data_IF_614159181748
#
_entry.id   IF_614159181748
#
_cell.length_a   1.000
_cell.length_b   1.000
_cell.length_c   1.000
_cell.angle_alpha   90.00
_cell.angle_beta   90.00
_cell.angle_gamma   90.00
#
_symmetry.space_group_name_H-M   'P 1'
#
loop_
_entity.id
_entity.type
_entity.pdbx_description
1 polymer ?
#
# COMPACT_ATOMS: atom_id res chain seq x y z
N UNK A 1 -18.04 19.22 -19.10
CA UNK A 1 -17.27 18.30 -18.69
C UNK A 1 -17.54 17.34 -17.74
N UNK A 2 -16.95 16.02 -18.89
CA UNK A 2 -17.45 14.36 -18.11
C UNK A 2 -17.46 14.36 -16.94
N UNK A 3 -18.19 14.09 -15.93
CA UNK A 3 -18.17 13.31 -14.51
C UNK A 3 -16.94 11.94 -14.35
N UNK A 4 -16.18 12.12 -13.24
CA UNK A 4 -15.34 11.33 -13.01
C UNK A 4 -15.94 10.04 -12.97
N UNK A 5 -17.10 9.49 -13.09
CA UNK A 5 -17.72 8.06 -13.11
C UNK A 5 -17.91 7.81 -14.58
N UNK A 6 -18.39 8.59 -15.59
CA UNK A 6 -18.50 8.72 -17.20
C UNK A 6 -16.92 8.34 -17.35
N UNK A 7 -15.80 9.20 -16.95
CA UNK A 7 -14.73 8.45 -17.20
C UNK A 7 -13.41 7.36 -17.18
N UNK A 8 -14.60 6.91 -15.73
CA UNK A 8 -13.85 5.62 -15.18
C UNK A 8 -13.55 4.43 -16.27
N UNK A 9 -14.66 4.27 -17.03
CA UNK A 9 -14.05 3.18 -17.87
C UNK A 9 -13.27 3.71 -19.02
N UNK A 10 -12.68 4.46 -19.50
CA UNK A 10 -11.98 4.91 -20.04
C UNK A 10 -10.29 4.91 -19.53
N UNK A 11 -10.05 5.29 -18.22
CA UNK A 11 -9.54 5.43 -17.18
C UNK A 11 -8.69 4.04 -17.33
N UNK A 12 -9.61 3.37 -16.99
CA UNK A 12 -9.55 1.63 -16.21
C UNK A 12 -9.01 1.15 -17.92
N UNK A 13 -9.70 0.85 -19.06
CA UNK A 13 -9.59 0.38 -20.32
C UNK A 13 -7.71 1.25 -20.76
N UNK A 14 -7.22 2.80 -20.58
CA UNK A 14 -6.33 3.21 -21.10
C UNK A 14 -5.29 2.79 -19.97
N UNK A 15 -5.79 2.68 -18.55
CA UNK A 15 -4.18 1.68 -17.70
C UNK A 15 -4.08 0.68 -17.72
N UNK A 16 -5.39 -0.52 -18.31
CA UNK A 16 -4.55 -1.77 -18.93
C UNK A 16 -4.14 -1.63 -19.70
N UNK A 17 -4.13 -0.89 -21.30
CA UNK A 17 -3.42 -0.86 -22.08
C UNK A 17 -2.12 -0.22 -22.03
N UNK A 18 -1.61 0.49 -20.69
CA UNK A 18 -0.54 1.15 -20.32
C UNK A 18 0.27 -0.01 -19.20
N UNK A 19 -0.21 -0.74 -18.79
CA UNK A 19 0.47 -1.85 -18.51
C UNK A 19 0.82 -2.96 -19.25
N UNK A 20 -0.13 -3.38 -20.67
CA UNK A 20 0.33 -4.36 -21.43
C UNK A 20 1.39 -3.79 -21.88
N UNK A 21 1.66 -2.15 -22.60
CA UNK A 21 2.76 -2.25 -22.82
C UNK A 21 3.97 -1.58 -22.39
N UNK A 22 3.84 -1.33 -20.84
CA UNK A 22 4.98 -1.53 -19.98
C UNK A 22 5.69 -3.32 -19.66
N UNK A 23 4.85 -4.00 -19.89
CA UNK A 23 5.22 -5.53 -19.68
C UNK A 23 5.99 -6.12 -20.85
N UNK A 24 5.20 -5.48 -22.11
CA UNK A 24 5.62 -5.52 -23.58
C UNK A 24 7.58 -5.29 -23.47
N UNK A 25 7.38 -4.12 -23.27
CA UNK A 25 8.96 -2.80 -23.59
C UNK A 25 10.08 -3.89 -22.23
N UNK A 26 9.35 -4.09 -21.34
CA UNK A 26 10.01 -5.32 -20.07
C UNK A 26 10.67 -6.35 -20.68
N UNK A 27 10.04 -7.09 -21.55
CA UNK A 27 10.17 -8.10 -22.12
C UNK A 27 10.88 -8.04 -23.30
N UNK A 28 10.75 -6.62 -23.89
CA UNK A 28 11.65 -6.66 -25.48
C UNK A 28 13.12 -6.20 -24.88
N UNK A 29 13.84 -6.68 -26.16
CA UNK A 29 15.63 -6.71 -25.69
C UNK A 29 16.33 -5.49 -25.53
N UNK A 30 15.64 -4.44 -25.15
CA UNK A 30 16.53 -3.53 -24.43
C UNK A 30 15.59 -3.41 -23.20
N UNK A 31 16.30 -4.44 -22.14
CA UNK A 31 15.85 -5.02 -20.85
C UNK A 31 15.79 -3.73 -20.23
N UNK A 32 15.76 -3.09 -19.12
CA UNK A 32 15.32 -2.03 -17.95
C UNK A 32 15.96 -2.97 -17.10
N UNK A 33 17.30 -2.24 -16.73
CA UNK A 33 18.26 -3.08 -15.82
C UNK A 33 17.83 -2.10 -14.51
N UNK A 34 17.47 -3.03 -13.50
CA UNK A 34 17.00 -2.93 -12.05
C UNK A 34 18.37 -2.20 -11.45
N UNK A 35 18.58 -1.23 -11.21
CA UNK A 35 19.95 -0.78 -10.35
C UNK A 35 19.27 -1.28 -8.82
N UNK A 36 19.50 -2.66 -8.30
CA UNK A 36 19.60 -2.89 -6.82
C UNK A 36 20.48 -2.11 -6.01
N UNK A 37 19.93 -0.54 -5.26
CA UNK A 37 21.41 0.38 -4.67
C UNK A 37 21.38 -0.73 -3.03
N UNK A 38 20.92 -1.06 -2.62
CA UNK A 38 20.68 -1.86 -1.61
C UNK A 38 20.26 -2.86 -0.59
N UNK A 39 21.03 -4.05 -0.57
CA UNK A 39 21.01 -4.83 0.19
C UNK A 39 20.45 -5.48 1.59
N UNK A 40 19.24 -5.18 2.00
CA UNK A 40 19.07 -5.12 3.21
C UNK A 40 19.11 -6.15 3.87
N UNK A 41 20.16 -6.41 4.89
CA UNK A 41 20.36 -7.76 5.81
C UNK A 41 19.04 -7.70 6.45
N UNK A 42 18.60 -8.45 7.28
CA UNK A 42 17.26 -9.11 7.74
C UNK A 42 17.68 -8.71 9.17
N UNK A 43 17.27 -7.07 10.44
CA UNK A 43 17.56 -7.46 11.56
C UNK A 43 16.13 -7.77 11.83
N UNK A 44 16.42 -9.02 12.72
CA UNK A 44 14.66 -9.40 13.35
C UNK A 44 14.41 -8.18 14.24
N UNK A 45 13.90 -7.98 14.65
CA UNK A 45 13.00 -6.84 15.05
C UNK A 45 13.13 -6.75 16.72
N UNK A 46 14.27 -6.42 17.12
CA UNK A 46 14.51 -6.22 18.45
C UNK A 46 13.55 -4.74 18.57
N UNK A 47 12.87 -4.59 19.58
CA UNK A 47 12.69 -3.25 19.79
C UNK A 47 13.75 -2.31 20.17
N UNK A 48 13.58 -0.81 19.74
CA UNK A 48 14.18 -0.34 18.91
C UNK A 48 14.90 0.73 20.16
N UNK A 49 14.93 0.38 21.45
CA UNK A 49 15.55 0.24 22.73
C UNK A 49 16.22 -0.50 22.69
N UNK A 50 16.49 -1.55 22.24
CA UNK A 50 17.56 -2.65 22.08
C UNK A 50 18.52 -2.53 21.45
N UNK A 51 18.43 -1.68 19.95
CA UNK A 51 19.13 -0.82 18.72
C UNK A 51 20.55 -0.40 19.51
N UNK A 52 20.59 0.44 20.63
CA UNK A 52 21.74 0.69 21.31
C UNK A 52 22.57 0.20 22.34
N UNK A 53 21.84 -0.90 22.34
CA UNK A 53 22.82 -2.00 23.51
C UNK A 53 22.84 -2.97 23.35
N UNK A 54 23.15 -4.06 22.04
CA UNK A 54 23.43 -5.74 21.70
C UNK A 54 24.25 -5.53 20.52
N UNK A 55 25.31 -6.13 20.53
CA UNK A 55 25.70 -6.32 19.40
C UNK A 55 25.27 -7.48 18.70
N UNK A 56 25.51 -7.17 17.18
CA UNK A 56 24.39 -8.42 16.70
C UNK A 56 24.72 -9.72 17.01
N UNK A 57 23.62 -10.78 17.33
CA UNK A 57 24.13 -12.17 17.24
C UNK A 57 23.75 -12.24 15.62
N UNK A 58 24.17 -13.23 15.05
CA UNK A 58 23.40 -13.74 13.79
C UNK A 58 22.36 -14.57 13.63
N UNK A 59 21.04 -13.95 13.20
CA UNK A 59 19.80 -15.19 13.16
C UNK A 59 19.95 -16.34 11.70
N UNK A 60 19.34 -17.15 11.77
CA UNK A 60 19.80 -18.04 10.93
C UNK A 60 19.36 -17.71 9.32
N UNK A 61 20.50 -18.10 8.57
CA UNK A 61 20.52 -17.73 7.00
C UNK A 61 19.41 -18.38 6.43
N UNK A 62 18.16 -16.77 6.20
CA UNK A 62 17.38 -17.33 5.21
C UNK A 62 17.79 -17.10 3.98
N UNK A 63 17.17 -18.27 3.35
CA UNK A 63 17.30 -18.04 1.39
C UNK A 63 17.30 -16.68 1.17
N UNK A 64 17.95 -16.29 -0.06
CA UNK A 64 17.46 -14.71 -0.47
C UNK A 64 17.69 -13.29 0.27
N UNK A 65 18.57 -12.55 0.10
CA UNK A 65 18.48 -11.09 1.23
C UNK A 65 17.05 -10.43 0.86
N UNK A 66 16.87 -9.47 1.21
CA UNK A 66 15.83 -8.63 1.22
C UNK A 66 16.15 -7.03 0.32
N UNK A 67 15.62 -6.99 -1.15
CA UNK A 67 16.10 -6.15 -1.76
C UNK A 67 15.00 -4.63 -1.46
N UNK A 68 15.87 -3.69 -1.66
CA UNK A 68 15.18 -2.09 -1.51
C UNK A 68 15.51 -1.62 -3.43
N UNK A 69 14.73 -1.78 -4.21
CA UNK A 69 14.57 -0.76 -4.93
C UNK A 69 13.75 0.92 -5.36
N UNK A 70 14.82 1.46 -5.84
CA UNK A 70 14.60 3.14 -6.25
C UNK A 70 14.22 3.56 -7.23
N UNK A 71 13.47 3.67 -7.38
CA UNK A 71 13.03 3.95 -9.13
C UNK A 71 11.45 4.38 -8.82
N UNK A 72 11.08 4.14 -10.20
CA UNK A 72 9.45 4.47 -10.83
C UNK A 72 9.11 3.20 -10.75
N UNK A 73 7.84 2.93 -9.46
CA UNK A 73 7.34 1.40 -9.14
C UNK A 73 6.73 0.86 -10.27
N UNK A 74 6.25 1.24 -11.20
CA UNK A 74 5.93 1.04 -12.06
C UNK A 74 6.76 0.09 -13.11
N UNK A 75 7.76 1.12 -13.05
CA UNK A 75 8.94 0.00 -14.28
C UNK A 75 9.92 -0.79 -13.45
N UNK A 76 9.64 -0.57 -11.96
CA UNK A 76 10.09 -1.48 -11.34
C UNK A 76 9.42 -2.75 -10.94
N UNK A 77 8.58 -2.73 -11.28
CA UNK A 77 7.22 -3.81 -11.08
C UNK A 77 7.38 -4.67 -12.59
N UNK A 78 7.66 -3.98 -13.82
CA UNK A 78 7.80 -4.36 -14.82
C UNK A 78 8.95 -4.71 -14.82
N UNK A 79 10.22 -4.69 -14.11
CA UNK A 79 11.31 -5.24 -14.65
C UNK A 79 11.39 -6.92 -14.05
N UNK A 80 10.62 -6.69 -12.45
CA UNK A 80 10.51 -7.90 -11.81
C UNK A 80 9.85 -8.88 -12.62
N UNK A 81 8.54 -8.56 -12.97
CA UNK A 81 8.01 -9.63 -13.73
C UNK A 81 8.83 -10.42 -15.19
N UNK A 82 9.80 -9.24 -16.03
CA UNK A 82 10.81 -9.59 -16.92
C UNK A 82 11.88 -10.61 -16.75
N UNK A 83 11.86 -10.70 -15.66
CA UNK A 83 13.19 -10.78 -14.95
C UNK A 83 14.59 -10.49 -15.69
N UNK A 84 15.80 -10.33 -14.46
CA UNK A 84 17.19 -10.11 -15.73
C UNK A 84 18.30 -10.77 -15.32
N UNK A 85 19.52 -11.26 -15.95
CA UNK A 85 20.24 -12.13 -16.31
C UNK A 85 20.85 -13.03 -14.93
N UNK A 86 20.66 -12.12 -13.66
CA UNK A 86 20.64 -12.17 -12.43
C UNK A 86 19.80 -12.39 -11.30
N UNK A 87 18.74 -12.15 -12.18
CA UNK A 87 17.11 -12.57 -10.96
C UNK A 87 16.11 -12.70 -11.95
N UNK A 88 15.40 -14.13 -11.16
CA UNK A 88 14.26 -14.92 -11.94
C UNK A 88 13.30 -14.09 -11.88
N UNK A 89 12.55 -14.41 -12.70
CA UNK A 89 11.22 -13.33 -13.24
C UNK A 89 10.33 -14.03 -11.32
N UNK A 90 9.88 -12.70 -10.99
CA UNK A 90 8.59 -12.91 -10.13
C UNK A 90 7.24 -12.85 -9.96
N UNK A 91 6.97 -13.01 -11.42
CA UNK A 91 5.58 -13.70 -12.08
C UNK A 91 4.84 -14.81 -11.17
N UNK A 92 3.65 -14.44 -10.89
CA UNK A 92 3.00 -15.45 -9.84
C UNK A 92 3.68 -16.07 -9.01
N UNK A 93 4.62 -15.33 -8.35
CA UNK A 93 5.41 -15.52 -7.10
C UNK A 93 5.16 -14.84 -5.84
N UNK A 94 4.78 -13.84 -5.73
CA UNK A 94 4.44 -12.71 -4.56
C UNK A 94 3.54 -13.44 -3.87
N UNK A 95 3.32 -13.73 -2.40
CA UNK A 95 2.38 -14.21 -1.84
C UNK A 95 1.55 -13.15 -1.19
N UNK A 96 1.88 -12.01 -0.92
CA UNK A 96 1.42 -11.02 -0.51
C UNK A 96 2.17 -9.26 -0.73
N UNK A 97 0.84 -8.46 -1.11
CA UNK A 97 1.46 -7.29 -1.37
C UNK A 97 0.22 -6.17 -0.63
N UNK A 98 1.23 -4.97 0.01
CA UNK A 98 0.40 -4.07 0.87
C UNK A 98 1.10 -2.79 0.16
N UNK A 99 0.01 -2.05 0.20
CA UNK A 99 0.15 -0.63 -0.70
C UNK A 99 -0.87 0.69 -0.05
N UNK A 100 0.06 1.23 0.55
CA UNK A 100 -0.52 2.94 0.90
C UNK A 100 -0.69 3.60 -0.26
N UNK A 101 -1.11 3.83 -1.56
CA UNK A 101 -1.28 4.76 -2.62
C UNK A 101 -0.98 6.06 -1.82
N UNK A 102 -0.61 7.29 -2.49
CA UNK A 102 -0.43 9.01 -1.91
C UNK A 102 -2.23 8.99 -1.72
N UNK A 103 -2.28 9.50 -0.88
CA UNK A 103 -4.12 9.96 -0.43
C UNK A 103 -4.09 11.43 -1.36
N UNK A 104 -5.60 11.09 -2.12
CA UNK A 104 -5.65 12.26 -3.12
C UNK A 104 -6.20 13.72 -1.80
N UNK A 105 -5.27 14.28 -1.14
CA UNK A 105 -5.49 14.77 0.04
C UNK A 105 -5.77 16.45 -0.76
N UNK A 106 -5.26 16.81 -1.78
CA UNK A 106 -5.38 17.63 -2.30
C UNK A 106 -3.85 18.72 -1.34
N UNK A 107 -3.67 18.05 -0.48
CA UNK A 107 -2.53 18.90 0.38
C UNK A 107 -1.61 19.05 -0.25
N UNK A 108 -0.81 20.34 -0.19
CA UNK A 108 0.47 20.99 -0.53
C UNK A 108 1.32 20.65 0.63
N UNK A 109 2.20 19.17 0.02
CA UNK A 109 2.70 19.05 0.89
C UNK A 109 4.35 19.75 0.46
N UNK A 110 4.06 21.48 1.12
CA UNK A 110 5.36 21.81 0.67
C UNK A 110 5.62 21.76 2.55
N UNK A 111 6.99 20.90 3.17
CA UNK A 111 7.16 21.01 4.37
C UNK A 111 7.64 22.16 4.66
N UNK A 112 7.44 23.29 5.11
CA UNK A 112 9.01 24.62 5.35
C UNK A 112 8.65 24.00 6.91
N UNK A 113 10.38 23.24 7.18
CA UNK A 113 10.94 23.13 8.14
C UNK A 113 11.82 24.36 8.34
N UNK A 114 11.23 24.55 9.77
CA UNK A 114 11.97 25.83 10.29
C UNK A 114 12.95 25.54 10.57
N UNK A 115 14.40 25.05 10.49
CA UNK A 115 15.60 24.77 11.45
C UNK A 115 16.39 26.36 11.72
N UNK A 116 16.08 26.64 13.23
CA UNK A 116 16.52 27.46 13.73
C UNK A 116 18.09 28.17 13.05
N UNK A 117 18.23 29.36 12.50
CA UNK A 117 19.04 30.11 11.86
C UNK A 117 19.27 29.77 10.35
N UNK A 118 19.10 28.69 9.48
CA UNK A 118 18.91 28.81 8.15
C UNK A 118 17.90 28.50 7.43
N UNK A 119 17.23 29.15 6.78
CA UNK A 119 16.14 28.97 5.75
C UNK A 119 16.50 28.20 4.60
N UNK A 120 16.78 26.47 5.00
CA UNK A 120 17.15 25.82 4.07
C UNK A 120 15.44 25.42 3.11
N UNK A 121 15.15 25.84 2.35
CA UNK A 121 14.12 25.23 1.78
C UNK A 121 14.47 24.16 1.17
N UNK A 122 14.36 23.18 1.91
CA UNK A 122 14.77 21.51 0.92
C UNK A 122 13.76 21.03 -0.26
N UNK A 123 14.01 22.18 -1.62
CA UNK A 123 13.03 22.23 -2.92
C UNK A 123 12.77 20.16 -2.60
N UNK A 124 11.43 19.98 -2.92
CA UNK A 124 11.04 18.62 -2.71
C UNK A 124 11.71 18.09 -4.29
N UNK A 125 11.89 16.87 -4.22
CA UNK A 125 13.18 16.01 -4.74
C UNK A 125 12.06 16.26 -6.33
N UNK A 126 12.56 16.52 -7.76
CA UNK A 126 12.26 16.75 -8.53
C UNK A 126 10.95 15.70 -9.38
N UNK A 127 11.31 14.79 -8.49
CA UNK A 127 10.10 13.01 -8.71
C UNK A 127 8.78 13.69 -7.97
N UNK A 128 9.13 14.31 -6.16
CA UNK A 128 7.51 14.49 -5.64
C UNK A 128 7.27 16.15 -6.25
N UNK A 129 8.09 16.59 -6.85
CA UNK A 129 7.34 17.91 -7.58
C UNK A 129 6.50 18.06 -8.42
N UNK A 130 7.59 16.77 -9.63
CA UNK A 130 6.61 16.18 -10.40
C UNK A 130 5.59 15.43 -10.33
N UNK A 131 5.21 14.50 -9.36
CA UNK A 131 4.13 13.80 -8.67
C UNK A 131 2.84 14.70 -7.83
N UNK A 132 3.53 15.93 -7.77
CA UNK A 132 2.31 17.51 -7.18
C UNK A 132 2.20 18.00 -7.74
N UNK A 133 2.64 19.15 -8.43
CA UNK A 133 2.66 20.63 -9.14
C UNK A 133 2.19 19.91 -10.79
N UNK A 134 2.34 19.47 -11.61
CA UNK A 134 1.99 18.96 -12.75
C UNK A 134 1.28 18.31 -13.24
N UNK A 135 1.27 17.33 -12.71
CA UNK A 135 -0.31 15.97 -13.18
C UNK A 135 -1.27 16.49 -12.91
N UNK A 136 -1.63 16.87 -11.54
CA UNK A 136 -2.68 16.78 -10.81
C UNK A 136 -3.62 17.93 -11.76
N UNK A 137 -3.90 18.53 -13.17
CA UNK A 137 -4.95 19.44 -13.70
C UNK A 137 -6.57 18.95 -13.74
N UNK A 138 -6.38 17.58 -13.84
CA UNK A 138 -7.65 16.89 -13.79
C UNK A 138 -7.88 16.13 -12.48
N UNK A 139 -7.13 16.06 -11.33
CA UNK A 139 -7.65 15.77 -9.74
C UNK A 139 -7.53 13.93 -9.73
N UNK A 140 -8.79 13.90 -9.31
CA UNK A 140 -8.96 12.51 -8.86
C UNK A 140 -8.62 11.36 -10.50
N UNK A 141 -8.74 11.61 -11.33
CA UNK A 141 -8.88 11.39 -12.37
C UNK A 141 -7.53 10.73 -12.53
N UNK A 142 -6.18 11.64 -12.56
CA UNK A 142 -5.17 11.27 -12.80
C UNK A 142 -4.36 10.34 -11.95
N UNK A 143 -4.85 10.68 -10.52
CA UNK A 143 -4.62 9.54 -9.53
C UNK A 143 -5.08 8.42 -9.94
N UNK A 144 -6.15 7.89 -10.47
CA UNK A 144 -6.54 6.21 -10.57
C UNK A 144 -6.20 6.42 -12.08
N UNK A 145 -5.86 6.99 -13.19
CA UNK A 145 -5.01 6.56 -14.50
C UNK A 145 -3.30 6.52 -14.03
N UNK A 146 -3.18 6.89 -13.28
CA UNK A 146 -1.66 6.69 -12.08
C UNK A 146 -1.56 5.01 -11.56
N UNK A 147 -2.73 4.84 -10.87
CA UNK A 147 -2.95 3.28 -10.06
C UNK A 147 -3.30 2.42 -11.12
N UNK A 148 -4.34 2.47 -11.50
CA UNK A 148 -5.09 1.28 -12.37
C UNK A 148 -3.48 0.71 -13.31
N UNK A 149 -2.70 0.89 -14.15
CA UNK A 149 -1.62 -0.15 -14.10
C UNK A 149 -0.67 -0.59 -13.36
N UNK A 150 -0.15 0.02 -12.06
CA UNK A 150 0.16 -0.49 -11.24
C UNK A 150 -0.98 -1.78 -10.62
N UNK A 151 -1.58 -1.43 -10.40
CA UNK A 151 -2.64 -2.78 -9.78
C UNK A 151 -2.61 -3.93 -10.96
N UNK A 152 -2.72 -3.57 -11.76
CA UNK A 152 -2.85 -4.59 -13.34
C UNK A 152 -1.12 -5.58 -12.85
N UNK A 153 -0.31 -4.97 -13.02
CA UNK A 153 0.97 -5.09 -12.85
C UNK A 153 1.32 -6.10 -11.69
N UNK A 154 0.38 -5.22 -9.97
CA UNK A 154 0.38 -6.43 -8.96
C UNK A 154 0.08 -7.49 -8.59
N UNK A 155 -1.11 -7.39 -9.85
CA UNK A 155 -2.13 -9.21 -9.69
C UNK A 155 -1.23 -9.99 -10.59
N UNK A 156 -0.17 -9.27 -11.67
CA UNK A 156 0.59 -10.48 -12.15
C UNK A 156 1.66 -11.13 -11.40
N UNK A 157 1.99 -10.31 -10.62
CA UNK A 157 3.56 -10.72 -9.53
C UNK A 157 2.42 -11.85 -8.04
N UNK A 158 1.45 -11.21 -8.01
CA UNK A 158 0.66 -12.22 -6.88
C UNK A 158 1.03 -14.06 -7.80
N UNK A 159 1.29 -14.31 -6.75
CA UNK A 159 1.07 -15.67 -6.54
C UNK A 159 -0.31 -16.02 -6.53
N UNK A 160 -0.88 -17.53 -6.85
CA UNK A 160 -2.23 -17.99 -7.68
C UNK A 160 -2.65 -17.96 -6.06
N UNK A 161 -2.30 -18.15 -4.72
CA UNK A 161 -3.17 -17.98 -3.38
C UNK A 161 -2.68 -16.82 -3.12
N UNK A 162 -2.20 -15.56 -3.88
CA UNK A 162 -1.73 -14.58 -3.34
C UNK A 162 -2.37 -13.10 -2.48
N UNK A 163 -2.36 -12.75 -1.89
CA UNK A 163 -2.91 -11.57 -1.40
C UNK A 163 -2.75 -10.31 -1.64
N UNK A 164 -3.80 -9.18 -1.99
CA UNK A 164 -3.16 -7.85 -2.00
C UNK A 164 -4.01 -6.75 -0.87
N UNK A 165 -3.36 -5.91 -0.21
CA UNK A 165 -3.97 -5.07 0.77
C UNK A 165 -3.77 -3.47 -0.01
N UNK A 166 -4.88 -2.84 -0.06
CA UNK A 166 -4.82 -1.74 -0.21
C UNK A 166 -5.37 -0.65 0.71
N UNK A 167 -4.76 0.14 1.34
CA UNK A 167 -4.90 1.21 2.32
C UNK A 167 -5.27 2.40 1.70
N UNK A 168 -6.50 3.22 1.92
CA UNK A 168 -7.00 4.43 1.10
C UNK A 168 -8.08 5.03 2.75
N UNK A 169 -8.22 6.22 2.23
CA UNK A 169 -8.66 7.23 2.67
C UNK A 169 -10.17 7.39 1.78
N UNK A 170 -10.79 8.11 2.65
CA UNK A 170 -12.47 8.28 2.31
C UNK A 170 -12.84 9.13 0.86
N UNK A 171 -11.76 9.96 0.47
CA UNK A 171 -11.63 10.61 -0.74
C UNK A 171 -12.03 9.37 -2.26
N UNK A 172 -10.95 8.54 -2.17
CA UNK A 172 -10.63 7.54 -3.18
C UNK A 172 -11.24 5.70 -2.88
N UNK A 173 -11.71 6.07 -1.79
CA UNK A 173 -11.94 4.32 -1.51
C UNK A 173 -13.03 3.63 -2.37
N UNK A 174 -13.68 4.44 -3.00
CA UNK A 174 -15.08 4.26 -3.78
C UNK A 174 -14.85 4.17 -5.05
N UNK A 175 -14.04 5.05 -5.59
CA UNK A 175 -13.47 4.44 -7.37
C UNK A 175 -12.59 3.50 -6.60
N UNK A 176 -11.44 3.69 -6.56
CA UNK A 176 -10.79 2.66 -6.69
C UNK A 176 -11.04 1.03 -5.92
N UNK A 177 -11.94 0.98 -4.91
CA UNK A 177 -12.96 0.21 -5.08
C UNK A 177 -13.40 -0.94 -6.68
N UNK A 178 -14.32 -0.03 -6.59
CA UNK A 178 -14.69 -0.45 -8.76
C UNK A 178 -13.43 -0.79 -9.14
N UNK A 179 -12.65 -0.03 -9.40
CA UNK A 179 -11.25 -0.45 -9.71
C UNK A 179 -10.29 -1.76 -9.24
N UNK A 180 -10.69 -2.39 -8.51
CA UNK A 180 -9.89 -3.64 -7.60
C UNK A 180 -11.40 -4.85 -8.07
N UNK A 181 -12.27 -4.49 -8.29
CA UNK A 181 -12.81 -5.52 -8.87
C UNK A 181 -13.01 -5.64 -9.94
N UNK A 182 -12.77 -4.69 -10.64
CA UNK A 182 -12.48 -4.72 -12.22
C UNK A 182 -10.76 -5.58 -12.53
N UNK A 183 -9.82 -5.57 -11.68
CA UNK A 183 -8.63 -5.65 -12.04
C UNK A 183 -8.84 -6.82 -11.10
N UNK A 184 -8.77 -7.78 -10.03
CA UNK A 184 -8.94 -8.26 -9.74
C UNK A 184 -10.32 -9.76 -9.84
N UNK A 185 -11.24 -9.14 -9.93
CA UNK A 185 -13.08 -9.68 -9.87
C UNK A 185 -13.60 -9.75 -8.79
N UNK A 186 -14.55 -9.12 -8.80
CA UNK A 186 -15.47 -9.08 -7.66
C UNK A 186 -15.58 -10.13 -6.60
N UNK A 187 -15.54 -11.40 -6.93
CA UNK A 187 -15.70 -12.39 -6.43
C UNK A 187 -14.42 -12.78 -5.54
N UNK A 188 -13.43 -12.19 -5.58
CA UNK A 188 -11.71 -12.27 -5.13
C UNK A 188 -11.65 -11.19 -3.61
N UNK A 189 -12.81 -10.76 -4.02
CA UNK A 189 -13.05 -9.80 -2.46
C UNK A 189 -13.28 -10.28 -1.37
N UNK A 190 -12.10 -10.07 -0.31
CA UNK A 190 -12.72 -11.09 1.42
C UNK A 190 -12.94 -9.98 2.20
N UNK A 191 -12.20 -8.77 2.18
CA UNK A 191 -12.96 -7.62 3.75
C UNK A 191 -12.19 -6.53 3.44
N UNK A 192 -13.62 -5.34 3.90
CA UNK A 192 -12.95 -4.18 4.34
C UNK A 192 -12.69 -4.16 5.90
N UNK A 193 -11.55 -3.62 5.81
CA UNK A 193 -10.89 -3.66 7.08
C UNK A 193 -10.91 -2.02 7.54
N UNK A 194 -11.35 -1.51 8.96
CA UNK A 194 -11.68 -0.55 9.54
C UNK A 194 -10.22 -0.02 9.72
N UNK A 195 -9.31 0.56 9.47
CA UNK A 195 -8.44 0.83 10.44
C UNK A 195 -8.20 2.04 11.23
N UNK A 196 -8.75 2.57 12.62
CA UNK A 196 -9.28 2.95 13.03
C UNK A 196 -8.42 3.77 14.35
N UNK A 197 -7.82 4.92 13.72
CA UNK A 197 -7.17 6.26 14.57
C UNK A 197 -7.73 6.60 15.84
N UNK A 198 -7.26 6.82 16.71
CA UNK A 198 -7.34 7.77 18.24
C UNK A 198 -7.47 9.47 18.00
N UNK A 199 -8.13 10.10 17.42
CA UNK A 199 -8.13 11.65 16.87
C UNK A 199 -9.15 12.13 18.54
N UNK A 200 -7.86 13.15 18.72
CA UNK A 200 -8.54 13.90 20.15
C UNK A 200 -9.90 15.00 18.98
N UNK A 201 -11.35 15.24 20.14
CA UNK A 201 -12.09 15.72 19.98
C UNK A 201 -11.73 16.94 18.87
N UNK A 202 -11.23 17.51 18.10
CA UNK A 202 -11.31 18.56 17.35
C UNK A 202 -12.97 19.28 17.52
N UNK A 203 -13.20 20.50 17.58
CA UNK A 203 -14.86 20.77 17.77
C UNK A 203 -14.72 20.78 16.12
N UNK A 204 -15.53 19.92 15.67
CA UNK A 204 -16.25 19.99 14.45
C UNK A 204 -17.29 20.35 14.10
N UNK A 205 -17.60 21.65 13.85
CA UNK A 205 -18.64 22.12 14.08
C UNK A 205 -20.13 22.08 13.29
N UNK A 206 -19.68 21.22 12.05
CA UNK A 206 -20.50 20.96 10.50
C UNK A 206 -19.90 19.72 9.96
N UNK A 207 -19.42 18.71 10.52
CA UNK A 207 -19.04 17.32 9.97
C UNK A 207 -19.00 16.43 11.51
N UNK A 208 -19.12 15.21 11.15
CA UNK A 208 -18.42 13.75 11.74
C UNK A 208 -16.80 13.95 11.87
N UNK A 209 -16.31 13.87 12.83
CA UNK A 209 -14.58 13.54 13.49
C UNK A 209 -14.98 12.46 12.32
N UNK A 210 -13.42 12.25 11.31
CA UNK A 210 -12.72 11.58 10.54
C UNK A 210 -12.13 10.74 11.81
N UNK A 211 -12.52 9.02 11.83
CA UNK A 211 -11.63 7.93 12.69
C UNK A 211 -11.14 7.06 12.37
N UNK A 212 -11.47 6.91 10.81
CA UNK A 212 -11.16 5.51 10.05
C UNK A 212 -10.82 5.70 8.52
N UNK A 213 -9.25 5.45 8.10
CA UNK A 213 -9.11 4.82 6.48
C UNK A 213 -9.67 3.63 6.66
N UNK A 214 -9.74 2.96 5.40
CA UNK A 214 -10.14 1.70 4.62
C UNK A 214 -9.05 0.92 3.76
N UNK A 215 -9.14 -0.39 4.88
CA UNK A 215 -8.20 -1.41 4.32
C UNK A 215 -9.03 -2.36 2.96
N UNK A 216 -8.59 -2.44 1.93
CA UNK A 216 -9.29 -3.78 0.92
C UNK A 216 -8.57 -4.82 0.88
N UNK A 217 -8.83 -5.89 1.16
CA UNK A 217 -8.38 -6.86 0.95
C UNK A 217 -8.80 -7.70 -0.24
N UNK A 218 -7.69 -8.58 -1.59
CA UNK A 218 -8.30 -9.19 -2.38
C UNK A 218 -7.71 -10.05 -2.45
N UNK A 219 -7.98 -11.07 -3.08
CA UNK A 219 -6.48 -12.36 -3.58
C UNK A 219 -6.66 -12.73 -4.87
N UNK A 220 -5.46 -12.94 -5.78
CA UNK A 220 -5.66 -13.30 -7.33
C UNK A 220 -6.68 -14.45 -7.47
N UNK A 221 -7.28 -15.31 -6.75
CA UNK A 221 -8.02 -16.21 -7.33
C UNK A 221 -8.80 -16.63 -5.73
N UNK A 222 -10.12 -17.53 -5.96
CA UNK A 222 -10.88 -18.40 -4.92
C UNK A 222 -10.12 -19.11 -4.04
N UNK A 223 -8.94 -19.91 -4.71
CA UNK A 223 -8.09 -20.95 -3.88
C UNK A 223 -6.97 -20.04 -3.40
N UNK A 224 -7.44 -19.17 -2.12
CA UNK A 224 -6.37 -18.85 -1.34
C UNK A 224 -6.12 -19.12 -0.09
N UNK A 225 -4.81 -19.08 0.23
CA UNK A 225 -4.50 -19.67 1.57
C UNK A 225 -4.60 -18.62 2.48
N UNK A 226 -5.40 -19.12 3.94
CA UNK A 226 -5.40 -18.16 4.80
C UNK A 226 -5.15 -19.24 6.45
N UNK A 227 -5.07 -18.37 7.18
CA UNK A 227 -4.38 -19.28 8.22
C UNK A 227 -4.96 -18.34 9.08
N UNK A 228 -6.28 -18.95 9.63
CA UNK A 228 -6.95 -18.23 11.04
C UNK A 228 -6.12 -18.05 12.43
N UNK A 229 -6.16 -16.98 12.72
CA UNK A 229 -5.00 -16.91 13.49
C UNK A 229 -6.07 -16.80 15.08
N UNK A 230 -5.90 -17.79 16.43
CA UNK A 230 -6.64 -18.23 16.71
C UNK A 230 -5.72 -17.02 18.21
N UNK A 231 -6.55 -16.13 19.00
CA UNK A 231 -6.00 -15.54 20.30
C UNK A 231 -7.03 -16.76 21.40
N UNK A 232 -6.40 -17.04 22.02
CA UNK A 232 -7.05 -17.37 23.54
C UNK A 232 -8.10 -16.03 24.00
N UNK A 233 -9.53 -16.55 24.07
CA UNK A 233 -10.59 -16.27 24.67
C UNK A 233 -9.73 -15.81 25.91
N UNK A 234 -10.33 -14.49 26.33
CA UNK A 234 -9.55 -13.79 27.27
C UNK A 234 -11.14 -14.29 28.49
N UNK A 235 -10.37 -14.34 29.68
CA UNK A 235 -11.33 -15.10 30.78
C UNK A 235 -12.79 -14.60 31.07
N UNK A 236 -13.22 -12.84 30.35
CA UNK A 236 -14.25 -12.45 30.56
C UNK A 236 -15.11 -12.77 29.24
N UNK A 237 -14.51 -13.66 28.50
CA UNK A 237 -15.46 -13.72 27.27
C UNK A 237 -15.81 -15.54 27.51
N UNK A 238 -15.02 -15.88 28.37
CA UNK A 238 -15.17 -17.42 28.85
C UNK A 238 -16.26 -17.59 29.64
N UNK A 239 -16.70 -16.45 30.42
CA UNK A 239 -17.37 -16.61 31.64
C UNK A 239 -18.31 -15.06 31.66
N UNK A 240 -19.16 -15.09 30.95
CA UNK A 240 -19.96 -13.76 30.77
C UNK A 240 -21.04 -13.14 31.89
N UNK A 241 -20.99 -14.79 32.87
CA UNK A 241 -21.84 -14.29 34.07
C UNK A 241 -21.15 -14.17 35.41
N UNK A 242 -19.54 -14.04 35.58
CA UNK A 242 -19.19 -13.86 36.63
C UNK A 242 -19.43 -12.30 36.95
N UNK A 243 -19.75 -12.18 38.24
CA UNK A 243 -20.18 -10.99 38.58
C UNK A 243 -19.23 -10.20 38.99
N UNK A 244 -19.00 -8.88 37.74
CA UNK A 244 -18.07 -7.99 38.14
C UNK A 244 -17.92 -7.38 39.28
N UNK A 245 -16.46 -7.46 39.77
CA UNK A 245 -16.30 -6.72 41.48
C UNK A 245 -16.57 -5.41 40.77
N UNK A 246 -17.36 -5.10 40.95
CA UNK A 246 -17.71 -3.05 40.71
C UNK A 246 -18.93 -3.21 41.73
N UNK A 247 -18.03 -3.64 43.02
CA UNK A 247 -19.07 -2.76 43.89
C UNK A 247 -19.10 -1.82 44.21
N UNK A 248 -20.42 -0.88 43.59
CA UNK A 248 -20.80 0.55 44.09
C UNK A 248 -20.52 0.93 45.17
N UNK A 249 -19.60 1.63 45.79
CA UNK A 249 -19.09 2.41 46.75
C UNK A 249 -19.78 3.19 46.91
N UNK A 250 -21.52 3.48 47.27
CA UNK A 250 -22.02 4.26 47.65
C UNK A 250 -21.86 4.47 49.05
N UNK A 251 -20.76 5.57 49.43
CA UNK A 251 -20.33 6.55 50.41
C UNK A 251 -21.37 7.61 50.56
#
# INVERSE_FOLDING_TARGET
MKSLLEQLPSIVAEGKKEAERVMERAESNYRLGLQTRELVVPSRDSNWQDMFRQKPQSAAPASDPNTLIYGDNLLAMAALLAGSDSAQSLRSKVDLIYIDPPYDSKADYRTKISLSESQIEQRPTTIEQFAYSDTWVEGTASYLSMLVPRLVLMRELLSERGSIYVHLDWHVNGYVRAILDEVFGKQNFRNEIIWTYFGFKRSTTRKFPQKHDTIYSYFKNEDYYWKTQYKPHSAEYLNPHSPSKSLISLS
#
